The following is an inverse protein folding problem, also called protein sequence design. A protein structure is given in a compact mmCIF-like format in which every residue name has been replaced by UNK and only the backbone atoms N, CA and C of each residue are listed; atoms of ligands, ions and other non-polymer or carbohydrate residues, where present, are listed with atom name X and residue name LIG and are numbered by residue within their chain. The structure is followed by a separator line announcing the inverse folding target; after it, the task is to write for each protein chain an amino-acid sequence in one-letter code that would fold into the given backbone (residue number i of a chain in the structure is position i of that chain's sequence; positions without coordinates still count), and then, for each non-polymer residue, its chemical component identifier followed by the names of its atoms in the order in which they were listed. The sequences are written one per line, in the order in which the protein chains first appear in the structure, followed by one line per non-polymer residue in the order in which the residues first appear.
data_IF_419104685940
#
_entry.id   IF_419104685940
#
_cell.length_a   1.000
_cell.length_b   1.000
_cell.length_c   1.000
_cell.angle_alpha   90.00
_cell.angle_beta   90.00
_cell.angle_gamma   90.00
#
_symmetry.space_group_name_H-M   'P 1'
#
loop_
_entity.id
_entity.type
_entity.pdbx_description
1 polymer ?
#
# COMPACT_ATOMS: atom_id res chain seq x y z
N UNK A 1 -10.25 5.02 22.76
CA UNK A 1 -11.00 5.47 21.42
C UNK A 1 -10.27 6.66 20.37
N UNK A 2 -10.03 7.63 20.61
CA UNK A 2 -8.93 8.02 19.62
C UNK A 2 -7.69 7.28 19.53
N UNK A 3 -6.60 7.47 20.32
CA UNK A 3 -5.53 5.99 20.03
C UNK A 3 -6.27 4.99 18.75
N UNK A 4 -7.43 4.10 18.91
CA UNK A 4 -7.85 3.58 17.72
C UNK A 4 -7.97 3.73 16.22
N UNK A 5 -8.46 5.53 16.34
CA UNK A 5 -8.76 5.93 15.33
C UNK A 5 -7.46 6.40 14.50
N UNK A 6 -6.16 6.84 15.20
CA UNK A 6 -5.12 6.84 14.68
C UNK A 6 -4.54 5.86 14.20
N UNK A 7 -4.58 4.03 14.94
CA UNK A 7 -3.47 3.29 14.74
C UNK A 7 -4.41 2.92 13.26
N UNK A 8 -5.81 3.43 12.86
CA UNK A 8 -6.52 2.99 11.61
C UNK A 8 -5.60 3.97 10.82
N UNK A 9 -6.14 4.82 10.71
CA UNK A 9 -5.57 5.66 9.85
C UNK A 9 -3.83 5.28 9.64
N UNK A 10 -2.52 4.84 10.75
CA UNK A 10 -1.64 4.33 10.42
C UNK A 10 -1.31 3.78 9.79
N UNK A 11 -2.44 2.35 9.49
CA UNK A 11 -2.66 1.16 9.54
C UNK A 11 -3.18 1.38 8.16
N UNK A 12 -3.92 1.96 7.20
CA UNK A 12 -4.43 2.14 6.02
C UNK A 12 -3.57 2.85 5.30
N UNK A 13 -2.66 3.79 5.72
CA UNK A 13 -1.26 4.76 5.24
C UNK A 13 -0.76 3.52 4.65
N UNK A 14 0.31 2.69 5.39
CA UNK A 14 1.40 1.29 5.42
C UNK A 14 0.37 0.58 4.31
N UNK A 15 -1.02 0.25 4.24
CA UNK A 15 -1.35 -0.93 3.43
C UNK A 15 -1.39 0.06 2.06
N UNK A 16 -1.93 1.35 1.80
CA UNK A 16 -1.96 2.11 0.59
C UNK A 16 -0.57 2.36 0.03
N UNK A 17 0.42 2.39 0.95
CA UNK A 17 2.11 2.24 0.39
C UNK A 17 2.20 0.84 -0.57
N UNK A 18 1.94 -0.06 0.50
CA UNK A 18 2.47 -1.60 0.04
C UNK A 18 0.94 -1.82 -1.21
N UNK A 19 -0.29 -1.69 -1.35
CA UNK A 19 -0.97 -1.41 -2.14
C UNK A 19 -0.23 -0.68 -3.79
N UNK A 20 -0.08 0.51 -3.46
CA UNK A 20 0.72 1.32 -4.40
C UNK A 20 2.02 0.76 -5.23
N UNK A 21 3.14 -0.07 -4.65
CA UNK A 21 4.35 -0.27 -4.56
C UNK A 21 3.63 -1.54 -5.63
N UNK A 22 3.27 -2.52 -5.05
CA UNK A 22 2.58 -4.08 -6.39
C UNK A 22 1.87 -3.19 -7.16
N UNK A 23 1.33 -1.94 -7.33
CA UNK A 23 0.12 -1.80 -8.49
C UNK A 23 1.03 -1.50 -9.69
N UNK A 24 2.59 -0.59 -9.32
CA UNK A 24 3.29 -0.70 -10.23
C UNK A 24 4.47 -1.67 -10.54
N UNK A 25 4.49 -2.16 -10.17
CA UNK A 25 5.80 -3.31 -9.87
C UNK A 25 5.14 -4.60 -10.85
N UNK A 26 3.62 -4.34 -10.76
CA UNK A 26 2.55 -5.41 -12.35
C UNK A 26 3.53 -4.57 -13.76
N UNK A 27 3.77 -3.52 -13.54
CA UNK A 27 4.08 -2.95 -14.92
C UNK A 27 5.70 -2.54 -15.05
N UNK A 28 6.67 -3.28 -14.34
CA UNK A 28 7.90 -3.23 -14.47
C UNK A 28 8.64 -4.58 -14.80
N UNK A 29 9.94 -4.47 -15.44
CA UNK A 29 10.39 -5.67 -15.72
C UNK A 29 11.44 -6.46 -14.39
N UNK A 30 11.00 -6.26 -13.36
CA UNK A 30 11.53 -7.17 -12.11
C UNK A 30 10.61 -7.90 -11.46
N UNK A 31 10.31 -9.02 -11.98
CA UNK A 31 9.67 -10.25 -11.42
C UNK A 31 10.09 -10.29 -9.54
N UNK A 32 10.86 -10.28 -9.11
CA UNK A 32 11.11 -10.35 -8.15
C UNK A 32 10.78 -9.40 -7.39
N UNK A 33 10.77 -8.20 -7.69
CA UNK A 33 10.06 -6.85 -7.24
C UNK A 33 8.48 -7.09 -7.33
N UNK A 34 8.01 -7.82 -8.59
CA UNK A 34 6.63 -7.88 -7.85
C UNK A 34 6.20 -8.94 -7.21
N UNK A 35 6.96 -9.92 -6.98
CA UNK A 35 6.40 -11.02 -6.02
C UNK A 35 6.73 -10.72 -4.88
N UNK A 36 7.78 -9.85 -4.23
CA UNK A 36 7.69 -9.39 -2.75
C UNK A 36 6.95 -8.63 -2.19
N UNK A 37 6.69 -7.51 -3.41
CA UNK A 37 5.75 -6.21 -3.03
C UNK A 37 4.01 -6.91 -2.58
N UNK A 38 3.71 -8.11 -3.64
CA UNK A 38 2.36 -8.76 -4.10
C UNK A 38 1.99 -9.58 -2.50
N UNK A 39 3.60 -10.32 -1.82
CA UNK A 39 3.50 -10.66 -0.76
C UNK A 39 3.06 -9.70 0.17
N UNK A 40 3.70 -8.79 0.32
CA UNK A 40 3.68 -7.27 1.12
C UNK A 40 1.97 -6.75 0.90
N UNK A 41 1.56 -6.47 0.13
CA UNK A 41 0.56 -6.10 0.02
C UNK A 41 -0.56 -7.20 0.24
N UNK A 42 -0.83 -7.71 -0.25
CA UNK A 42 -1.54 -8.82 0.14
C UNK A 42 -1.69 -9.29 1.79
N UNK A 43 -0.38 -9.35 2.13
CA UNK A 43 -0.66 -9.63 4.28
C UNK A 43 -0.88 -8.32 4.74
N UNK A 44 -0.40 -7.26 4.43
CA UNK A 44 -0.96 -6.02 5.01
C UNK A 44 -2.35 -5.87 4.95
N UNK A 45 -2.95 -5.93 3.72
CA UNK A 45 -4.40 -5.79 3.44
C UNK A 45 -5.19 -6.96 4.26
N UNK A 46 -4.63 -7.86 3.91
CA UNK A 46 -5.34 -9.24 5.62
C UNK A 46 -5.45 -8.61 7.00
N UNK A 47 -4.11 -8.20 7.45
CA UNK A 47 -4.35 -7.84 8.19
C UNK A 47 -5.01 -6.31 8.89
N UNK A 48 -5.18 -5.40 8.11
CA UNK A 48 -5.97 -4.11 8.01
C UNK A 48 -7.38 -4.63 8.23
N UNK A 49 -7.46 -5.73 7.00
CA UNK A 49 -9.20 -6.13 6.54
C UNK A 49 -9.68 -6.20 7.89
N UNK A 50 -8.66 -7.71 8.93
CA UNK A 50 -9.14 -8.12 9.87
C UNK A 50 -9.19 -6.98 11.12
N UNK A 51 -8.65 -6.26 11.05
CA UNK A 51 -8.54 -5.16 12.02
C UNK A 51 -9.86 -4.16 11.84
N UNK A 52 -10.14 -3.95 10.66
CA UNK A 52 -11.59 -3.41 10.59
C UNK A 52 -12.62 -4.49 10.99
N UNK A 53 -12.34 -4.97 10.85
CA UNK A 53 -13.86 -6.47 11.31
C UNK A 53 -13.63 -6.86 12.77
N UNK A 54 -12.78 -6.59 13.04
CA UNK A 54 -12.79 -7.06 14.80
C UNK A 54 -13.32 -5.56 15.55
N UNK A 55 -13.05 -4.30 14.60
CA UNK A 55 -14.03 -3.29 15.20
C UNK A 55 -15.29 -2.79 14.72
N UNK A 56 -16.41 -3.83 13.83
CA UNK A 56 -17.06 -4.25 13.66
C UNK A 56 -17.02 -2.67 12.24
N UNK A 57 -16.12 -2.45 11.78
CA UNK A 57 -15.92 -1.87 10.37
C UNK A 57 -17.12 -0.40 10.59
N UNK A 58 -17.10 0.31 12.04
CA UNK A 58 -18.20 0.87 12.15
C UNK A 58 -18.19 2.79 11.28
N UNK A 59 -18.46 3.58 11.24
CA UNK A 59 -18.86 4.77 10.11
C UNK A 59 -17.54 5.87 10.59
N UNK A 60 -17.24 5.64 12.11
CA UNK A 60 -16.49 6.40 13.19
C UNK A 60 -15.00 6.26 12.09
N UNK A 61 -14.76 4.91 11.82
CA UNK A 61 -13.46 4.32 11.34
C UNK A 61 -13.13 4.77 9.94
N UNK A 62 -14.35 5.33 9.29
CA UNK A 62 -14.18 5.32 7.71
C UNK A 62 -13.36 6.60 6.93
N UNK A 63 -13.30 8.05 8.21
CA UNK A 63 -12.55 8.41 8.00
C UNK A 63 -11.20 8.70 8.44
N UNK A 64 -10.76 8.08 9.38
CA UNK A 64 -9.04 8.03 9.45
C UNK A 64 -8.47 6.92 8.65
N UNK A 65 -9.65 5.94 8.63
CA UNK A 65 -9.50 4.94 7.33
C UNK A 65 -8.85 5.81 5.97
N UNK A 66 -9.68 6.44 5.27
CA UNK A 66 -9.66 7.09 4.14
C UNK A 66 -8.56 8.25 4.45
N UNK A 67 -8.33 8.94 5.06
CA UNK A 67 -7.22 9.67 5.32
C UNK A 67 -5.87 8.93 5.12
N UNK A 68 -5.61 7.77 5.68
CA UNK A 68 -4.21 7.53 5.61
C UNK A 68 -4.37 6.64 4.62
N UNK A 69 -5.41 6.04 3.75
CA UNK A 69 -5.28 5.10 2.97
C UNK A 69 -5.12 6.03 1.42
N UNK A 70 -5.54 7.89 1.23
CA UNK A 70 -5.19 8.68 0.21
C UNK A 70 -3.45 8.67 0.66
N UNK A 71 -3.37 9.57 2.11
CA UNK A 71 -1.94 9.79 2.20
C UNK A 71 -1.07 8.53 1.68
N UNK A 72 -1.25 7.24 1.67
CA UNK A 72 -0.45 6.00 1.52
C UNK A 72 -0.34 5.93 0.15
N UNK A 73 -0.93 6.38 -0.61
CA UNK A 73 -0.91 6.33 -2.11
C UNK A 73 -0.37 7.27 -2.45
N UNK A 74 0.02 8.45 -1.89
CA UNK A 74 0.32 9.73 -2.41
C UNK A 74 2.01 9.60 -2.55
N UNK A 75 1.67 9.06 -1.00
CA UNK A 75 3.66 8.80 -0.26
C UNK A 75 4.40 7.41 -1.26
N UNK A 76 3.16 6.40 -1.49
CA UNK A 76 3.58 5.09 -2.11
C UNK A 76 4.18 5.42 -3.26
N UNK A 77 3.80 6.21 -3.66
CA UNK A 77 4.37 6.43 -5.75
C UNK A 77 5.34 6.92 -5.28
N UNK A 78 5.92 7.90 -4.88
CA UNK A 78 7.04 8.36 -4.64
C UNK A 78 8.21 7.26 -4.14
N UNK A 79 7.61 6.66 -3.47
CA UNK A 79 8.76 5.18 -2.82
C UNK A 79 8.99 4.67 -3.92
N UNK A 80 7.71 4.43 -4.74
CA UNK A 80 7.73 3.33 -5.55
C UNK A 80 8.55 3.82 -6.61
N UNK A 81 8.46 5.09 -7.25
CA UNK A 81 9.78 5.10 -7.95
C UNK A 81 11.16 5.85 -7.44
N UNK A 82 11.26 6.01 -6.31
CA UNK A 82 12.43 5.89 -6.10
C UNK A 82 13.07 4.51 -5.99
N UNK A 83 12.74 3.22 -5.61
CA UNK A 83 12.79 1.95 -5.29
C UNK A 83 12.99 1.35 -6.90
N UNK A 84 12.43 1.60 -8.09
CA UNK A 84 12.23 1.25 -9.20
C UNK A 84 13.51 1.96 -9.90
N UNK A 85 13.97 3.14 -9.29
CA UNK A 85 15.73 3.49 -9.81
C UNK A 85 16.03 2.95 -9.52
N UNK A 86 16.90 2.25 -8.21
CA UNK A 86 17.92 1.83 -7.23
C UNK A 86 18.26 0.76 -7.83
N UNK A 87 16.77 -0.26 -8.38
CA UNK A 87 17.22 -1.31 -8.58
C UNK A 87 16.99 -1.83 -10.23
N UNK A 88 16.54 -0.61 -10.79
CA UNK A 88 16.76 -0.21 -12.61
C UNK A 88 15.93 -0.97 -12.98
N UNK A 89 14.43 -0.85 -12.61
CA UNK A 89 13.22 -1.27 -13.33
C UNK A 89 12.91 -0.57 -14.03
N UNK A 90 12.49 -0.95 -15.28
CA UNK A 90 12.57 -0.75 -16.55
C UNK A 90 10.46 -0.58 -16.62
N UNK A 91 9.94 0.54 -17.42
CA UNK A 91 8.44 0.31 -17.76
C UNK A 91 8.91 -1.04 -18.87
N UNK A 92 7.37 -1.60 -18.62
CA UNK A 92 6.95 -2.90 -19.57
C UNK A 92 6.45 -1.90 -20.99
N UNK A 93 7.19 -2.45 -22.12
CA UNK A 93 7.12 -1.25 -23.13
C UNK A 93 8.27 -0.40 -23.63
N UNK A 94 9.01 -0.66 -23.33
CA UNK A 94 10.85 0.58 -23.37
C UNK A 94 11.34 -0.31 -24.03
N UNK A 95 11.42 -1.33 -23.96
CA UNK A 95 12.40 -2.60 -24.69
C UNK A 95 12.03 -2.60 -26.20
N UNK A 96 11.96 -1.59 -26.93
CA UNK A 96 11.51 -1.83 -28.32
C UNK A 96 12.91 -1.97 -28.85
#
# INVERSE_FOLDING_TARGET
MEFYLFYVAALGFIQNVAFTLVSRARNRDKFLYHAITSVLSNGIFFLTFRELVMADMTWSLFAPYLIGTVCGSLFGAKVAMGIEQAIGALADGVRS
#
